data_IF_240723562065
#
_entry.id   IF_240723562065
#
_cell.length_a   1.000
_cell.length_b   1.000
_cell.length_c   1.000
_cell.angle_alpha   90.00
_cell.angle_beta   90.00
_cell.angle_gamma   90.00
#
_symmetry.space_group_name_H-M   'P 1'
#
loop_
_entity.id
_entity.type
_entity.pdbx_description
1 polymer ?
#
# COMPACT_ATOMS: atom_id res chain seq x y z
N UNK A 1 7.16 18.10 1.28
CA UNK A 1 6.45 18.53 -0.08
C UNK A 1 6.86 17.39 -0.84
N UNK A 2 6.25 16.78 -1.85
CA UNK A 2 6.43 15.11 -2.59
C UNK A 2 7.01 15.40 -3.72
N UNK A 3 8.59 15.11 -3.76
CA UNK A 3 8.87 15.13 -4.83
C UNK A 3 9.45 14.05 -5.83
N UNK A 4 9.16 13.25 -5.14
CA UNK A 4 9.16 11.82 -6.01
C UNK A 4 7.88 11.08 -5.16
N UNK A 5 7.61 9.91 -6.85
CA UNK A 5 6.43 8.96 -6.72
C UNK A 5 6.84 8.11 -5.12
N UNK A 6 8.29 7.63 -5.24
CA UNK A 6 8.76 7.33 -3.74
C UNK A 6 7.87 7.19 -2.51
N UNK A 7 7.56 8.59 -2.34
CA UNK A 7 7.47 8.76 -0.72
C UNK A 7 5.98 9.38 -0.98
N UNK A 8 5.31 8.88 -1.90
CA UNK A 8 3.60 8.74 -1.73
C UNK A 8 3.27 7.39 -0.82
N UNK A 9 2.24 7.44 -0.21
CA UNK A 9 1.86 6.43 0.70
C UNK A 9 1.45 5.35 -0.01
N UNK A 10 0.87 5.49 -0.98
CA UNK A 10 -0.10 4.39 -1.66
C UNK A 10 0.88 3.70 -2.39
N UNK A 11 1.94 4.60 -2.74
CA UNK A 11 3.27 3.49 -4.00
C UNK A 11 3.47 2.85 -2.49
N UNK A 12 4.33 3.39 -1.82
CA UNK A 12 4.52 2.71 -0.36
C UNK A 12 4.22 1.40 0.12
N UNK A 13 2.74 1.42 0.29
CA UNK A 13 1.90 0.73 0.61
C UNK A 13 1.60 -0.70 -0.46
N UNK A 14 1.32 -0.21 -1.78
CA UNK A 14 1.31 -1.28 -2.90
C UNK A 14 2.64 -1.83 -3.24
N UNK A 15 3.87 -1.36 -2.71
CA UNK A 15 4.95 -1.61 -2.89
C UNK A 15 5.07 -3.05 -1.97
N UNK A 16 4.71 -2.60 -0.52
CA UNK A 16 4.86 -3.37 0.47
C UNK A 16 4.02 -5.08 0.49
N UNK A 17 3.03 -4.31 -0.13
CA UNK A 17 1.69 -5.81 -0.39
C UNK A 17 2.47 -6.60 -1.84
N UNK A 18 2.83 -5.88 -2.57
CA UNK A 18 3.74 -6.70 -3.64
C UNK A 18 4.73 -8.18 -3.41
N UNK A 19 5.13 -7.20 -2.40
CA UNK A 19 6.76 -7.93 -1.82
C UNK A 19 6.29 -9.12 -0.59
N UNK A 20 5.08 -8.83 0.19
CA UNK A 20 4.25 -9.88 0.63
C UNK A 20 3.94 -11.37 -0.07
N UNK A 21 2.72 -10.04 -0.93
CA UNK A 21 2.55 -11.73 -2.20
C UNK A 21 3.52 -11.94 -2.77
N UNK A 22 4.33 -11.62 -3.10
CA UNK A 22 6.09 -12.76 -3.86
C UNK A 22 6.55 -13.72 -2.88
N UNK A 23 6.49 -12.83 -1.61
CA UNK A 23 7.07 -14.22 -0.36
C UNK A 23 6.54 -15.25 -0.23
N UNK A 24 4.89 -14.88 0.27
CA UNK A 24 3.97 -16.21 0.19
C UNK A 24 4.08 -17.19 -1.10
N UNK A 25 3.83 -16.57 -2.30
CA UNK A 25 3.85 -17.47 -3.71
C UNK A 25 4.92 -18.22 -3.34
N UNK A 26 6.27 -17.72 -2.71
CA UNK A 26 7.91 -18.89 -3.00
C UNK A 26 7.32 -20.08 -2.49
N UNK A 27 6.23 -20.04 -1.72
CA UNK A 27 5.95 -21.71 -1.03
C UNK A 27 5.35 -22.50 -2.11
N UNK A 28 4.19 -21.53 -3.24
CA UNK A 28 3.12 -22.46 -3.58
C UNK A 28 3.51 -23.99 -4.69
N UNK A 29 2.66 -24.54 -4.99
CA UNK A 29 3.22 -25.36 -6.06
C UNK A 29 3.71 -24.87 -7.48
N UNK A 30 4.46 -26.01 -7.74
CA UNK A 30 5.24 -25.54 -9.30
C UNK A 30 4.77 -25.40 -10.13
N UNK A 31 3.29 -25.96 -10.26
CA UNK A 31 2.18 -26.19 -11.14
C UNK A 31 1.92 -24.82 -11.39
N UNK A 32 1.65 -24.55 -10.18
CA UNK A 32 0.75 -22.81 -10.38
C UNK A 32 1.44 -21.73 -10.75
N UNK A 33 2.97 -21.72 -10.97
CA UNK A 33 4.14 -20.97 -11.41
C UNK A 33 3.78 -20.23 -12.56
N UNK A 34 3.13 -20.64 -13.57
CA UNK A 34 2.70 -20.12 -14.81
C UNK A 34 0.84 -20.03 -15.22
N UNK A 35 0.51 -19.88 -13.56
CA UNK A 35 -1.44 -19.99 -13.58
C UNK A 35 -1.21 -18.94 -12.19
N UNK A 36 -1.66 -19.23 -11.15
CA UNK A 36 -2.51 -18.76 -10.09
C UNK A 36 -0.82 -17.55 -9.92
N UNK A 37 0.24 -18.09 -9.29
CA UNK A 37 1.47 -17.45 -9.35
C UNK A 37 1.57 -16.40 -9.96
N UNK A 38 2.20 -16.53 -11.45
CA UNK A 38 2.09 -15.13 -12.46
C UNK A 38 1.34 -13.94 -12.30
N UNK A 39 -0.29 -14.57 -12.43
CA UNK A 39 -0.97 -13.38 -12.32
C UNK A 39 -1.31 -13.17 -11.01
N UNK A 40 -0.70 -13.12 -10.30
CA UNK A 40 -1.22 -12.91 -8.79
C UNK A 40 -0.14 -11.38 -8.66
N UNK A 41 1.32 -12.17 -8.92
CA UNK A 41 2.51 -11.53 -8.76
C UNK A 41 2.32 -10.28 -9.83
N UNK A 42 1.97 -10.85 -11.18
CA UNK A 42 2.09 -9.36 -12.28
C UNK A 42 1.12 -7.94 -11.77
N UNK A 43 0.04 -8.75 -11.67
CA UNK A 43 -1.44 -7.25 -10.76
C UNK A 43 -0.57 -6.75 -10.04
N UNK A 44 -0.72 -7.59 -9.21
CA UNK A 44 0.09 -6.86 -7.53
C UNK A 44 1.36 -5.98 -7.87
N UNK A 45 2.58 -6.29 -8.66
CA UNK A 45 3.66 -5.21 -9.30
C UNK A 45 2.67 -4.04 -9.78
N UNK A 46 1.88 -4.34 -10.75
CA UNK A 46 1.01 -3.02 -11.67
C UNK A 46 0.63 -2.39 -10.96
N UNK A 47 0.38 -2.56 -10.29
CA UNK A 47 -0.35 -1.14 -8.56
C UNK A 47 0.60 -0.21 -8.93
N UNK A 48 1.85 -1.00 -8.25
CA UNK A 48 2.74 0.48 -7.67
C UNK A 48 3.38 1.09 -9.19
N UNK A 49 3.41 -0.06 -9.82
CA UNK A 49 3.96 0.67 -11.05
C UNK A 49 3.03 1.54 -11.95
N UNK A 50 1.71 1.14 -12.04
CA UNK A 50 1.30 2.41 -12.62
C UNK A 50 0.65 3.58 -11.69
N UNK A 51 0.87 3.40 -10.48
CA UNK A 51 1.23 4.43 -9.41
C UNK A 51 2.42 5.35 -9.75
N UNK A 52 3.16 5.16 -10.08
CA UNK A 52 4.60 6.10 -10.63
C UNK A 52 4.37 6.48 -11.63
N UNK A 53 3.92 5.83 -12.90
CA UNK A 53 3.27 6.13 -14.23
C UNK A 53 2.61 7.73 -14.18
N UNK A 54 1.27 7.44 -13.08
CA UNK A 54 0.13 8.51 -12.37
C UNK A 54 1.12 9.64 -12.11
N UNK A 55 2.25 9.35 -11.00
CA UNK A 55 3.03 10.89 -10.89
C UNK A 55 3.94 11.51 -11.46
N UNK A 56 4.19 10.92 -13.02
CA UNK A 56 4.86 11.16 -13.92
C UNK A 56 4.26 11.93 -14.65
N UNK A 57 2.35 11.55 -14.66
CA UNK A 57 1.82 12.33 -15.99
C UNK A 57 0.95 13.17 -15.05
N UNK A 58 1.01 12.98 -13.87
CA UNK A 58 0.37 14.45 -12.99
C UNK A 58 0.21 15.89 -13.80
N UNK A 59 1.19 15.94 -14.67
CA UNK A 59 0.67 17.35 -15.52
C UNK A 59 -0.32 17.55 -15.97
N UNK A 60 -1.28 16.74 -16.65
CA UNK A 60 -2.34 16.32 -17.15
C UNK A 60 -3.64 15.53 -16.83
N UNK A 61 -4.38 16.59 -15.84
CA UNK A 61 -4.96 15.58 -14.97
C UNK A 61 -5.63 13.96 -15.55
N UNK A 62 -6.68 14.30 -16.61
CA UNK A 62 -7.12 13.23 -17.77
C UNK A 62 -6.16 12.16 -17.77
N UNK A 63 -4.37 12.24 -17.88
CA UNK A 63 -3.78 11.34 -17.99
C UNK A 63 -3.18 10.53 -16.45
N UNK A 64 -3.15 11.56 -15.40
CA UNK A 64 -3.09 11.17 -14.20
C UNK A 64 -4.60 10.23 -13.79
N UNK A 65 -5.47 10.28 -13.56
CA UNK A 65 -7.07 9.76 -13.68
C UNK A 65 -6.64 8.48 -14.19
N UNK A 66 -6.32 8.58 -15.45
CA UNK A 66 -6.74 7.06 -16.70
C UNK A 66 -5.75 5.95 -15.53
N UNK A 67 -4.10 7.05 -15.30
CA UNK A 67 -3.41 5.72 -14.88
C UNK A 67 -3.71 5.72 -12.92
N UNK A 68 -4.26 6.32 -12.50
CA UNK A 68 -4.99 5.94 -11.11
C UNK A 68 -5.75 4.93 -11.40
N UNK A 69 -6.82 4.87 -12.15
CA UNK A 69 -7.62 4.11 -12.80
C UNK A 69 -7.44 2.18 -13.53
N UNK A 70 -6.12 2.51 -14.27
CA UNK A 70 -5.23 1.60 -13.98
C UNK A 70 -4.77 0.90 -13.23
N UNK A 71 -4.27 1.72 -11.80
CA UNK A 71 -3.62 0.88 -10.70
C UNK A 71 -5.12 0.29 -9.76
N UNK A 72 -5.90 0.76 -10.38
CA UNK A 72 -7.50 0.42 -9.24
C UNK A 72 -7.60 -0.96 -9.48
N UNK A 73 -7.97 -0.98 -10.90
CA UNK A 73 -8.40 -2.16 -11.60
C UNK A 73 -7.46 -3.20 -11.13
N UNK A 74 -6.54 -3.23 -11.31
CA UNK A 74 -5.30 -3.77 -10.91
C UNK A 74 -5.64 -4.50 -9.39
N UNK A 75 -5.86 -3.34 -8.32
CA UNK A 75 -5.78 -3.65 -7.21
C UNK A 75 -6.88 -4.78 -6.90
N UNK A 76 -8.19 -4.40 -7.84
CA UNK A 76 -9.36 -5.70 -7.50
C UNK A 76 -8.84 -6.63 -8.55
N UNK A 77 -8.15 -6.99 -9.38
CA UNK A 77 -7.66 -7.90 -9.73
C UNK A 77 -6.81 -9.03 -8.90
N UNK A 78 -5.90 -8.03 -8.20
CA UNK A 78 -5.18 -8.83 -6.94
C UNK A 78 -5.97 -9.64 -5.90
N UNK A 79 -7.23 -9.23 -5.64
CA UNK A 79 -8.06 -9.06 -4.58
C UNK A 79 -9.14 -10.49 -5.20
N UNK A 80 -8.99 -10.81 -6.42
CA UNK A 80 -9.78 -11.64 -6.95
C UNK A 80 -8.90 -12.63 -6.65
N UNK A 81 -7.78 -12.74 -7.14
CA UNK A 81 -6.17 -13.99 -7.20
C UNK A 81 -6.14 -14.34 -5.39
N UNK A 82 -6.39 -12.96 -4.62
CA UNK A 82 -6.13 -13.46 -3.50
C UNK A 82 -7.48 -14.48 -2.90
N UNK A 83 -8.36 -14.41 -3.31
CA UNK A 83 -9.95 -15.01 -2.87
C UNK A 83 -9.59 -16.74 -3.59
N UNK A 84 -8.79 -16.47 -4.93
CA UNK A 84 -8.13 -17.88 -5.22
C UNK A 84 -7.38 -18.58 -4.60
N UNK A 85 -6.46 -18.13 -3.93
CA UNK A 85 -5.66 -18.20 -3.09
C UNK A 85 -5.67 -18.87 -1.92
N UNK A 86 -6.84 -18.18 -1.05
CA UNK A 86 -7.74 -18.65 0.12
C UNK A 86 -8.05 -19.55 0.09
N UNK A 87 -9.12 -20.21 -1.34
CA UNK A 87 -9.45 -21.13 -1.38
C UNK A 87 -8.88 -22.28 -1.65
N UNK A 88 -7.99 -22.07 -2.70
CA UNK A 88 -6.61 -23.33 -2.69
C UNK A 88 -5.94 -23.55 -1.21
N UNK A 89 -6.02 -23.26 -0.28
CA UNK A 89 -5.40 -22.65 0.96
C UNK A 89 -3.81 -22.55 0.52
N UNK A 90 -3.44 -21.84 -0.19
CA UNK A 90 -2.22 -21.37 -0.38
C UNK A 90 -1.40 -20.00 0.22
N UNK A 91 -2.59 -19.95 1.03
CA UNK A 91 -2.54 -18.39 1.69
C UNK A 91 -3.74 -18.74 2.65
N UNK A 92 -2.89 -18.28 4.60
CA UNK A 92 -4.14 -18.33 5.47
C UNK A 92 -4.72 -17.57 5.75
N UNK A 93 -6.30 -17.54 6.36
CA UNK A 93 -7.05 -16.42 6.83
C UNK A 93 -6.42 -15.43 7.14
N UNK A 94 -5.81 -15.15 8.03
CA UNK A 94 -4.65 -13.62 8.46
C UNK A 94 -4.31 -13.22 7.42
N UNK A 95 -2.93 -13.86 6.69
CA UNK A 95 -2.79 -13.80 5.20
C UNK A 95 -3.25 -12.64 4.62
N UNK A 96 -4.72 -12.97 3.70
CA UNK A 96 -5.39 -12.91 3.25
C UNK A 96 -6.63 -11.50 3.84
N UNK A 97 -6.61 -11.79 5.13
CA UNK A 97 -7.54 -10.62 5.50
C UNK A 97 -6.67 -9.10 5.52
N UNK A 98 -5.30 -9.65 6.05
CA UNK A 98 -4.50 -8.44 5.76
C UNK A 98 -3.69 -7.58 4.73
N UNK A 99 -3.79 -8.84 3.67
CA UNK A 99 -3.74 -8.19 2.21
C UNK A 99 -5.23 -7.19 1.64
N UNK A 100 -6.05 -8.08 1.46
CA UNK A 100 -7.46 -7.46 1.31
C UNK A 100 -7.41 -6.12 1.65
N UNK A 101 -7.70 -6.02 3.02
CA UNK A 101 -7.47 -4.98 3.85
C UNK A 101 -6.29 -3.75 3.43
N UNK A 102 -5.51 -4.31 2.76
CA UNK A 102 -4.24 -3.35 2.82
C UNK A 102 -4.68 -3.08 1.02
N UNK A 103 -5.34 -4.00 0.46
CA UNK A 103 -5.67 -3.31 -1.19
C UNK A 103 -6.77 -2.62 -1.60
N UNK A 104 -7.84 -2.82 -0.39
CA UNK A 104 -8.46 -1.60 0.03
C UNK A 104 -8.62 -0.53 0.30
N UNK A 105 -7.34 -0.56 1.27
CA UNK A 105 -6.88 0.70 1.58
C UNK A 105 -6.19 1.31 0.59
N UNK A 106 -5.80 0.62 0.08
CA UNK A 106 -5.22 1.26 -1.91
C UNK A 106 -5.81 1.83 -2.37
N UNK A 107 -6.83 1.03 -3.22
CA UNK A 107 -8.37 1.43 -4.07
C UNK A 107 -8.71 2.50 -3.03
N UNK A 108 -9.12 3.06 -1.93
CA UNK A 108 -10.00 4.24 -1.17
C UNK A 108 -8.36 5.16 -1.38
N UNK A 109 -7.37 4.80 -1.36
CA UNK A 109 -6.82 6.15 -1.68
C UNK A 109 -6.37 6.50 -3.53
N UNK A 110 -6.26 5.98 -3.81
CA UNK A 110 -6.18 5.69 -5.62
C UNK A 110 -7.83 6.53 -6.26
N UNK A 111 -9.14 6.20 -5.24
CA UNK A 111 -10.18 7.32 -5.62
C UNK A 111 -10.17 8.49 -5.05
N UNK A 112 -9.44 8.61 -3.70
CA UNK A 112 -9.32 10.02 -3.28
C UNK A 112 -8.28 11.14 -4.12
N UNK A 113 -7.29 10.18 -4.65
CA UNK A 113 -6.71 11.04 -5.45
C UNK A 113 -7.40 11.31 -6.69
N UNK A 114 -7.96 10.45 -7.44
CA UNK A 114 -8.76 10.75 -8.94
C UNK A 114 -9.51 11.92 -8.60
N UNK A 115 -10.43 11.81 -7.13
CA UNK A 115 -11.57 12.69 -6.84
C UNK A 115 -10.96 14.43 -6.61
N UNK A 116 -9.79 14.18 -6.35
CA UNK A 116 -8.80 15.66 -5.36
C UNK A 116 -7.89 15.83 -6.69
N UNK A 117 -7.95 15.81 -8.10
CA UNK A 117 -6.65 16.16 -8.73
C UNK A 117 -5.92 17.47 -8.88
N UNK A 118 -6.61 18.48 -8.27
CA UNK A 118 -6.24 19.61 -8.29
C UNK A 118 -4.85 19.91 -7.41
N UNK A 119 -4.41 19.07 -6.22
CA UNK A 119 -3.67 18.73 -5.24
C UNK A 119 -2.55 18.20 -5.79
N UNK A 120 -2.99 17.33 -6.71
CA UNK A 120 -1.40 16.85 -6.82
C UNK A 120 -1.19 16.82 -8.89
N UNK A 121 -1.96 17.60 -9.47
CA UNK A 121 -1.79 18.10 -10.96
C UNK A 121 -0.83 19.03 -10.92
N UNK A 122 -1.17 20.09 -9.62
CA UNK A 122 -0.36 21.68 -9.72
C UNK A 122 1.63 21.36 -10.08
N UNK A 123 2.17 22.49 -9.44
CA UNK A 123 3.75 22.39 -10.11
C UNK A 123 4.53 21.55 -8.41
N UNK A 124 5.34 20.83 -9.10
CA UNK A 124 5.51 19.58 -8.01
C UNK A 124 6.24 20.29 -6.54
N UNK A 125 6.46 21.14 -6.23
CA UNK A 125 6.81 22.04 -5.54
C UNK A 125 5.27 22.14 -4.23
N UNK A 126 4.26 21.91 -4.60
CA UNK A 126 3.01 22.61 -4.07
C UNK A 126 2.13 21.21 -3.66
N UNK A 127 2.85 19.88 -4.24
CA UNK A 127 1.85 18.57 -3.82
C UNK A 127 2.46 18.37 -2.35
N UNK A 128 1.42 18.26 -1.93
CA UNK A 128 1.58 17.81 -0.01
C UNK A 128 0.24 16.72 -0.22
N UNK A 129 0.81 15.55 0.65
CA UNK A 129 0.00 14.29 0.85
C UNK A 129 -0.39 14.92 2.57
N UNK A 130 -1.63 15.13 2.82
CA UNK A 130 -1.74 14.64 4.37
C UNK A 130 -1.58 13.45 5.31
N UNK A 131 -0.87 13.73 6.14
CA UNK A 131 -0.61 12.40 6.81
C UNK A 131 -1.94 12.33 7.86
N UNK A 132 -2.11 11.26 8.01
CA UNK A 132 -3.23 11.03 8.32
C UNK A 132 -2.85 11.32 10.47
N UNK A 133 -3.70 11.96 11.26
CA UNK A 133 -3.46 11.71 12.06
C UNK A 133 -3.60 10.02 12.83
N UNK A 134 -2.61 9.97 12.94
CA UNK A 134 -2.43 9.14 14.15
C UNK A 134 -2.49 9.58 15.45
N UNK A 135 -4.10 8.81 16.26
CA UNK A 135 -3.92 9.51 17.12
C UNK A 135 -3.22 8.50 18.13
N UNK A 136 -2.03 9.63 18.84
CA UNK A 136 -0.64 8.50 19.68
C UNK A 136 -1.25 8.21 21.18
N UNK A 137 -2.89 8.32 21.60
CA UNK A 137 -3.16 8.28 23.14
C UNK A 137 -3.70 7.17 23.07
N UNK A 138 -2.51 5.74 23.30
CA UNK A 138 -2.43 4.91 23.94
C UNK A 138 -1.10 4.40 23.89
N UNK A 139 0.15 5.40 25.01
CA UNK A 139 0.96 4.74 25.18
C UNK A 139 0.92 3.82 26.55
N UNK A 140 0.76 3.03 27.24
CA UNK A 140 1.16 2.35 28.20
C UNK A 140 2.61 2.28 28.90
N UNK A 141 3.28 3.39 28.67
CA UNK A 141 5.31 2.83 29.46
C UNK A 141 5.37 4.19 29.79
N UNK A 142 4.57 5.01 31.05
CA UNK A 142 5.57 5.50 32.40
C UNK A 142 6.12 4.17 33.71
N UNK A 143 7.85 4.38 33.14
CA UNK A 143 8.31 3.68 34.08
C UNK A 143 8.40 4.57 35.28
N UNK A 144 8.36 3.42 36.71
CA UNK A 144 8.25 4.66 38.31
C UNK A 144 9.99 4.49 37.97
N UNK A 145 10.18 6.28 38.28
CA UNK A 145 11.73 6.56 38.91
C UNK A 145 11.96 5.42 40.24
N UNK A 146 13.06 5.04 40.39
CA UNK A 146 13.15 4.72 41.94
C UNK A 146 13.58 5.84 43.50
N UNK A 147 13.05 5.56 44.42
CA UNK A 147 13.43 6.71 45.29
C UNK A 147 14.73 6.86 45.76
N UNK A 148 14.98 8.53 45.82
CA UNK A 148 16.29 9.01 46.20
C UNK A 148 16.53 8.10 47.72
N UNK A 149 17.44 7.21 47.91
CA UNK A 149 18.37 6.95 49.13
C UNK A 149 19.53 8.04 49.57
N UNK A 150 18.92 8.95 50.60
CA UNK A 150 19.86 9.93 51.04
C UNK A 150 21.20 9.33 52.01
N UNK A 151 22.47 9.42 51.73
CA UNK A 151 23.38 9.09 52.59
C UNK A 151 24.79 10.40 52.76
N UNK A 152 24.44 11.73 54.11
CA UNK A 152 25.45 12.63 54.78
C UNK A 152 25.97 11.67 55.34
N UNK A 153 27.20 11.90 55.87
CA UNK A 153 27.64 12.34 56.75
C UNK A 153 28.08 14.01 56.64
#
# INVERSE_FOLDING_TARGET
MVESFRELRVYKEAFQAARTIFRCTESWPKEERYALTDQIRRSSRSVFANVAEAWRKRRYPKHFISKLSDADAEAAETRAWLDAALDHSYIDQQTYDDLDATYDQISGSLVKMMTNTDQWCGPADQVREDQPVYDTDTNPSQTPTPPDAHTQP
#
